data_IF_357103088319
#
_entry.id   IF_357103088319
#
_cell.length_a   1.000
_cell.length_b   1.000
_cell.length_c   1.000
_cell.angle_alpha   90.00
_cell.angle_beta   90.00
_cell.angle_gamma   90.00
#
_symmetry.space_group_name_H-M   'P 1'
#
loop_
_entity.id
_entity.type
_entity.pdbx_description
1 polymer ?
#
# COMPACT_ATOMS: atom_id res chain seq x y z
N UNK A 1 52.80 15.91 -41.44
CA UNK A 1 51.10 16.12 -41.99
C UNK A 1 50.45 14.72 -42.34
N UNK A 2 51.43 13.50 -42.40
CA UNK A 2 50.47 11.80 -42.41
C UNK A 2 49.99 12.09 -40.45
N UNK A 3 50.56 12.46 -39.67
CA UNK A 3 50.14 12.03 -38.34
C UNK A 3 48.82 12.98 -37.78
N UNK A 4 48.70 14.33 -38.69
CA UNK A 4 47.59 15.23 -38.73
C UNK A 4 46.34 14.15 -39.23
N UNK A 5 46.58 13.72 -40.44
CA UNK A 5 45.65 12.68 -41.19
C UNK A 5 44.60 11.54 -40.32
N UNK A 6 45.52 10.64 -40.00
CA UNK A 6 45.27 9.82 -39.15
C UNK A 6 44.42 10.63 -37.65
N UNK A 7 45.05 11.47 -37.33
CA UNK A 7 44.18 11.60 -35.69
C UNK A 7 42.73 12.15 -36.63
N UNK A 8 42.75 13.16 -37.27
CA UNK A 8 41.48 13.31 -38.16
C UNK A 8 40.10 12.47 -38.66
N UNK A 9 41.25 11.39 -39.54
CA UNK A 9 40.23 10.17 -39.45
C UNK A 9 39.75 9.68 -38.25
N UNK A 10 40.51 9.60 -36.89
CA UNK A 10 40.05 8.67 -35.93
C UNK A 10 38.94 10.00 -35.30
N UNK A 11 39.24 10.60 -35.24
CA UNK A 11 38.09 11.64 -34.99
C UNK A 11 36.92 11.30 -35.85
N UNK A 12 36.91 11.85 -37.04
CA UNK A 12 35.39 11.34 -37.81
C UNK A 12 35.11 9.65 -37.31
N UNK A 13 35.62 8.84 -37.43
CA UNK A 13 35.42 7.20 -36.84
C UNK A 13 34.25 7.26 -35.51
N UNK A 14 35.35 8.37 -34.54
CA UNK A 14 34.47 8.52 -33.06
C UNK A 14 33.55 9.21 -33.30
N UNK A 15 33.18 10.22 -34.24
CA UNK A 15 31.96 10.72 -34.28
C UNK A 15 30.50 10.21 -35.58
N UNK A 16 31.03 8.62 -36.25
CA UNK A 16 30.33 8.10 -36.99
C UNK A 16 29.74 6.72 -36.35
N UNK A 17 30.52 6.67 -34.94
CA UNK A 17 30.20 5.91 -34.64
C UNK A 17 28.51 5.65 -34.02
N UNK A 18 27.58 4.72 -34.55
CA UNK A 18 26.12 4.44 -34.50
C UNK A 18 26.06 4.86 -32.76
N UNK A 19 25.00 5.70 -32.15
CA UNK A 19 24.82 5.63 -30.80
C UNK A 19 24.20 4.48 -30.51
N UNK A 20 24.51 3.19 -30.19
CA UNK A 20 23.82 2.14 -29.61
C UNK A 20 23.13 2.78 -28.70
N UNK A 21 21.85 3.16 -28.75
CA UNK A 21 21.18 3.49 -27.90
C UNK A 21 21.09 2.03 -27.24
N UNK A 22 21.38 2.09 -25.72
CA UNK A 22 21.01 1.23 -24.96
C UNK A 22 19.72 0.91 -25.07
N UNK A 23 18.60 0.21 -25.46
CA UNK A 23 17.49 -0.16 -25.04
C UNK A 23 17.39 -0.46 -22.97
N UNK A 24 16.89 0.33 -22.34
CA UNK A 24 16.78 0.66 -21.68
C UNK A 24 16.50 -1.00 -21.02
N UNK A 25 16.28 -1.86 -19.65
CA UNK A 25 15.83 -3.13 -19.05
C UNK A 25 14.24 -3.12 -20.05
N UNK A 26 14.26 -3.97 -20.27
CA UNK A 26 12.63 -3.87 -20.62
C UNK A 26 12.22 -5.00 -19.96
N UNK A 27 11.10 -4.99 -19.08
CA UNK A 27 10.12 -5.98 -18.23
C UNK A 27 8.91 -6.79 -18.79
N UNK A 28 8.87 -7.88 -17.97
CA UNK A 28 7.31 -8.30 -18.89
C UNK A 28 6.64 -8.54 -16.96
N UNK A 29 5.93 -7.88 -17.53
CA UNK A 29 4.59 -7.59 -15.64
C UNK A 29 3.39 -8.15 -15.88
N UNK A 30 3.00 -9.04 -15.49
CA UNK A 30 2.12 -9.67 -15.22
C UNK A 30 0.76 -8.79 -14.44
N UNK A 31 -0.21 -8.44 -15.06
CA UNK A 31 -1.43 -8.16 -14.53
C UNK A 31 -2.56 -9.10 -14.71
N UNK A 32 -3.73 -9.06 -13.52
CA UNK A 32 -5.17 -10.10 -13.30
C UNK A 32 -6.27 -9.34 -13.50
N UNK A 33 -6.94 -9.39 -14.38
CA UNK A 33 -8.69 -9.06 -14.53
C UNK A 33 -9.21 -8.79 -12.86
N UNK A 34 -8.79 -9.78 -12.03
CA UNK A 34 -8.92 -9.17 -9.99
C UNK A 34 -8.45 -8.26 -9.93
N UNK A 35 -7.45 -7.09 -10.47
CA UNK A 35 -6.97 -6.16 -9.84
C UNK A 35 -6.74 -4.65 -11.50
N UNK A 36 -7.38 -3.98 -11.05
CA UNK A 36 -7.20 -2.88 -11.97
C UNK A 36 -5.96 -2.18 -11.54
N UNK A 37 -4.84 -2.56 -12.44
CA UNK A 37 -3.79 -1.79 -12.46
C UNK A 37 -3.09 -1.88 -13.97
N UNK A 38 -3.81 -1.66 -15.32
CA UNK A 38 -2.85 -1.56 -16.67
C UNK A 38 -2.54 0.07 -16.51
N UNK A 39 -3.60 0.94 -16.10
CA UNK A 39 -3.11 2.51 -15.99
C UNK A 39 -2.03 2.71 -15.13
N UNK A 40 -1.26 2.30 -14.38
CA UNK A 40 -0.10 2.07 -14.01
C UNK A 40 1.28 1.79 -15.26
N UNK A 41 0.55 1.05 -16.27
CA UNK A 41 1.78 0.20 -17.15
C UNK A 41 1.86 0.91 -18.54
N UNK A 42 0.59 1.65 -18.76
CA UNK A 42 0.31 2.18 -20.05
C UNK A 42 1.30 2.97 -20.45
N UNK A 43 1.99 4.50 -19.57
CA UNK A 43 2.55 5.09 -20.20
C UNK A 43 3.92 4.50 -20.08
N UNK A 44 4.18 3.18 -20.02
CA UNK A 44 5.70 3.00 -19.68
C UNK A 44 6.04 2.05 -21.06
N UNK A 45 6.61 2.66 -21.65
CA UNK A 45 7.11 1.72 -23.16
C UNK A 45 7.78 0.40 -22.98
N UNK A 46 8.63 0.62 -21.94
CA UNK A 46 9.64 -0.30 -21.58
C UNK A 46 9.44 -1.64 -20.81
N UNK A 47 8.12 -1.57 -20.49
CA UNK A 47 7.17 -2.59 -19.83
C UNK A 47 6.01 -3.38 -20.58
N UNK A 48 6.47 -4.15 -20.82
CA UNK A 48 5.19 -5.43 -21.64
C UNK A 48 4.65 -5.85 -20.51
N UNK A 49 3.38 -5.64 -20.70
CA UNK A 49 2.15 -6.23 -19.97
C UNK A 49 1.94 -7.54 -21.02
N UNK A 50 1.73 -8.72 -19.46
CA UNK A 50 0.79 -9.88 -19.84
C UNK A 50 -0.26 -10.38 -18.89
N UNK A 51 -1.68 -10.03 -19.87
CA UNK A 51 -2.69 -9.56 -18.65
C UNK A 51 -3.63 -11.72 -18.60
N UNK A 52 -3.35 -11.71 -17.13
CA UNK A 52 -4.38 -12.86 -17.04
C UNK A 52 -5.92 -12.89 -16.51
N UNK A 53 -6.16 -13.80 -16.34
CA UNK A 53 -8.00 -13.94 -15.58
C UNK A 53 -7.82 -14.06 -14.95
N UNK A 54 -6.87 -14.95 -14.23
CA UNK A 54 -6.77 -15.27 -12.62
C UNK A 54 -5.24 -14.69 -12.04
N UNK A 55 -5.18 -14.25 -10.85
CA UNK A 55 -3.96 -14.90 -10.11
C UNK A 55 -3.16 -15.49 -10.03
N UNK A 56 -3.95 -16.51 -10.14
CA UNK A 56 -3.16 -17.93 -9.59
C UNK A 56 -2.59 -18.01 -10.67
N UNK A 57 -2.73 -17.77 -11.81
CA UNK A 57 -1.67 -18.13 -13.45
C UNK A 57 -0.71 -16.79 -13.04
N UNK A 58 -0.92 -15.45 -13.20
CA UNK A 58 -0.03 -15.07 -13.28
C UNK A 58 1.13 -15.24 -11.75
N UNK A 59 0.73 -15.77 -10.46
CA UNK A 59 1.40 -16.07 -9.78
C UNK A 59 2.71 -17.37 -10.22
N UNK A 60 2.26 -18.52 -11.15
CA UNK A 60 2.56 -19.18 -11.52
C UNK A 60 3.84 -19.28 -12.25
N UNK A 61 3.26 -18.36 -13.49
CA UNK A 61 4.00 -18.04 -14.51
C UNK A 61 5.57 -16.75 -14.20
N UNK A 62 4.93 -15.95 -12.71
CA UNK A 62 6.04 -15.35 -12.05
C UNK A 62 6.79 -15.54 -11.27
N UNK A 63 6.64 -17.57 -10.47
CA UNK A 63 7.65 -18.17 -9.80
C UNK A 63 8.21 -18.98 -11.08
N UNK A 64 8.13 -19.11 -12.07
CA UNK A 64 8.63 -19.86 -13.25
C UNK A 64 9.76 -19.06 -14.24
N UNK A 65 9.88 -17.75 -13.87
CA UNK A 65 10.41 -16.98 -14.67
C UNK A 65 9.48 -16.36 -16.21
N UNK A 66 8.35 -16.97 -16.42
CA UNK A 66 7.58 -16.47 -17.22
C UNK A 66 7.62 -15.15 -17.52
N UNK A 67 7.32 -14.41 -16.63
CA UNK A 67 7.05 -12.65 -16.18
C UNK A 67 8.39 -12.05 -15.10
N UNK A 68 8.26 -11.34 -15.48
CA UNK A 68 9.25 -10.69 -14.56
C UNK A 68 8.77 -10.24 -12.99
N UNK A 69 7.92 -9.30 -13.00
CA UNK A 69 6.94 -8.92 -11.73
C UNK A 69 5.61 -9.13 -11.98
N UNK A 70 5.09 -9.14 -11.11
CA UNK A 70 3.37 -9.56 -11.20
C UNK A 70 2.84 -8.21 -10.19
N UNK A 71 1.72 -7.50 -10.75
CA UNK A 71 1.35 -6.38 -9.99
C UNK A 71 -0.42 -6.55 -10.00
N UNK A 72 -0.56 -6.53 -8.18
CA UNK A 72 -1.82 -7.36 -7.44
C UNK A 72 -2.14 -6.71 -6.52
N UNK A 73 -3.14 -6.63 -6.17
CA UNK A 73 -3.57 -6.22 -4.74
C UNK A 73 -2.49 -7.04 -3.67
N UNK A 74 -2.60 -6.33 -2.33
CA UNK A 74 -1.84 -6.46 -1.53
C UNK A 74 -2.89 -7.39 -0.78
N UNK A 75 -3.91 -7.65 -0.75
CA UNK A 75 -5.17 -8.77 -0.21
C UNK A 75 -4.55 -9.66 -0.86
N UNK A 76 -4.35 -9.72 -2.15
CA UNK A 76 -4.13 -11.10 -2.61
C UNK A 76 -2.78 -11.59 -2.38
N UNK A 77 -1.28 -10.72 -2.56
CA UNK A 77 -0.24 -11.03 -2.75
C UNK A 77 0.19 -11.52 -0.78
N UNK A 78 -0.26 -10.84 0.17
CA UNK A 78 -0.15 -11.07 0.79
C UNK A 78 -0.68 -12.52 2.14
N UNK A 79 -2.41 -12.33 1.17
CA UNK A 79 -2.83 -13.68 1.48
C UNK A 79 -2.05 -14.88 1.82
N UNK A 80 -2.21 -15.67 3.21
CA UNK A 80 -0.98 -16.76 3.44
C UNK A 80 -1.56 -17.57 2.82
N UNK A 81 -3.27 -17.80 2.36
CA UNK A 81 -3.56 -18.51 1.85
C UNK A 81 -3.31 -19.15 0.10
N UNK A 82 -2.34 -17.82 -0.57
CA UNK A 82 -1.99 -17.81 -1.65
C UNK A 82 -0.56 -18.61 -1.89
N UNK A 83 0.02 -18.45 -0.79
CA UNK A 83 1.37 -18.61 -0.71
C UNK A 83 1.93 -19.91 -0.58
N UNK A 84 0.55 -20.81 -0.10
CA UNK A 84 0.61 -22.50 0.05
C UNK A 84 1.06 -23.09 -1.42
N UNK A 85 0.65 -22.64 -2.41
CA UNK A 85 0.19 -23.06 -3.79
C UNK A 85 1.78 -22.24 -4.64
N UNK A 86 2.25 -21.21 -3.95
CA UNK A 86 3.35 -20.21 -5.03
C UNK A 86 4.43 -19.60 -4.00
N UNK A 87 5.51 -21.22 -3.61
CA UNK A 87 6.22 -20.71 -2.72
C UNK A 87 7.26 -20.22 -3.60
N UNK A 88 8.39 -19.30 -2.37
CA UNK A 88 9.45 -18.23 -3.10
C UNK A 88 9.06 -16.95 -3.93
N UNK A 89 7.59 -16.47 -4.34
CA UNK A 89 6.90 -14.96 -4.46
C UNK A 89 7.40 -14.32 -3.04
N UNK A 90 7.84 -12.86 -3.23
CA UNK A 90 7.69 -11.89 -2.08
C UNK A 90 7.26 -10.80 -2.45
N UNK A 91 6.17 -10.21 -1.65
CA UNK A 91 6.17 -8.65 -2.31
C UNK A 91 7.64 -7.49 -2.21
N UNK A 92 7.88 -6.75 -2.98
CA UNK A 92 9.02 -6.20 -3.10
C UNK A 92 8.90 -4.33 -2.71
N UNK A 93 7.43 -4.53 -3.34
CA UNK A 93 6.96 -3.07 -2.34
C UNK A 93 5.74 -2.35 -3.12
N UNK A 94 4.84 -1.46 -1.88
CA UNK A 94 3.85 -1.07 -2.34
C UNK A 94 3.65 0.24 -3.32
N UNK A 95 3.37 -0.26 -4.78
CA UNK A 95 3.03 0.92 -5.82
C UNK A 95 2.22 2.00 -5.79
N UNK A 96 1.00 1.74 -4.97
CA UNK A 96 -0.10 2.12 -4.67
C UNK A 96 -0.86 2.22 -3.08
N UNK A 97 -0.85 3.13 -2.19
CA UNK A 97 -1.72 2.78 -1.15
C UNK A 97 -2.23 3.27 -1.12
N UNK A 98 -3.57 2.60 -0.15
CA UNK A 98 -5.10 2.86 0.20
C UNK A 98 -5.29 2.47 1.78
N UNK A 99 -5.10 3.56 2.53
CA UNK A 99 -5.40 3.66 3.54
C UNK A 99 -7.11 2.78 4.15
N UNK A 100 -6.87 2.14 4.96
CA UNK A 100 -8.65 1.95 5.67
C UNK A 100 -8.43 2.38 7.01
N UNK A 101 -9.39 3.32 7.44
CA UNK A 101 -9.57 3.42 8.39
C UNK A 101 -10.68 3.60 9.16
N UNK A 102 -11.13 4.02 10.37
CA UNK A 102 -12.39 3.71 10.93
C UNK A 102 -13.63 5.30 10.95
N UNK A 103 -14.52 4.94 9.95
CA UNK A 103 -15.74 6.04 10.15
C UNK A 103 -16.87 5.87 11.52
N UNK A 104 -17.21 7.14 11.28
CA UNK A 104 -18.74 6.95 12.33
C UNK A 104 -19.25 7.65 11.82
N UNK A 105 -20.54 8.05 11.66
CA UNK A 105 -21.96 8.94 11.44
C UNK A 105 -21.62 10.16 11.67
N UNK A 106 -21.42 11.23 10.70
CA UNK A 106 -20.99 12.57 10.93
C UNK A 106 -23.23 12.92 11.58
N UNK A 107 -23.46 13.54 12.43
CA UNK A 107 -24.73 13.91 12.57
C UNK A 107 -24.90 15.26 12.76
N UNK A 108 -25.42 16.64 12.03
CA UNK A 108 -25.32 17.89 12.34
C UNK A 108 -26.36 18.08 13.62
N UNK A 109 -26.55 17.23 15.41
CA UNK A 109 -27.43 17.35 15.90
C UNK A 109 -26.53 17.24 17.31
N UNK A 110 -26.91 17.16 18.31
CA UNK A 110 -26.20 16.66 19.81
C UNK A 110 -25.39 15.58 19.46
N UNK A 111 -25.83 14.34 18.81
CA UNK A 111 -25.04 13.43 18.72
C UNK A 111 -23.83 13.84 17.57
N UNK A 112 -23.40 14.65 17.10
CA UNK A 112 -22.32 14.95 17.12
C UNK A 112 -21.20 14.66 18.06
N UNK A 113 -21.42 14.65 19.10
CA UNK A 113 -20.02 15.33 20.43
C UNK A 113 -20.53 13.68 20.49
N UNK A 114 -21.27 13.10 20.98
CA UNK A 114 -21.12 11.79 21.42
C UNK A 114 -20.37 10.68 20.32
N UNK A 115 -20.30 11.00 18.71
CA UNK A 115 -20.13 10.25 17.70
C UNK A 115 -18.16 10.77 17.78
N UNK A 116 -18.19 12.26 18.28
CA UNK A 116 -16.72 12.80 18.14
C UNK A 116 -16.38 12.36 19.18
N UNK A 117 -16.83 12.27 20.63
CA UNK A 117 -16.14 11.17 21.33
C UNK A 117 -15.78 10.10 21.04
N UNK A 118 -16.32 9.19 20.79
CA UNK A 118 -16.91 7.76 20.39
C UNK A 118 -15.18 7.80 19.47
N UNK A 119 -15.31 8.65 18.27
CA UNK A 119 -13.98 8.41 17.43
C UNK A 119 -12.84 8.61 18.11
N UNK A 120 -12.79 9.89 19.08
CA UNK A 120 -11.99 10.12 19.56
C UNK A 120 -11.33 8.86 20.97
N UNK A 121 -12.08 8.39 21.27
CA UNK A 121 -11.99 7.17 21.69
C UNK A 121 -11.03 5.91 21.01
N UNK A 122 -11.57 5.60 19.68
CA UNK A 122 -11.13 4.57 19.31
C UNK A 122 -9.77 5.13 18.14
N UNK A 123 -9.69 6.08 18.06
CA UNK A 123 -8.22 6.98 17.89
C UNK A 123 -7.27 6.29 19.07
N UNK A 124 -7.71 7.06 20.22
CA UNK A 124 -6.69 6.80 21.28
C UNK A 124 -6.61 5.22 20.90
N UNK A 125 -7.21 4.79 21.44
CA UNK A 125 -7.09 2.84 20.97
C UNK A 125 -6.46 2.15 20.10
N UNK A 126 -6.59 2.82 18.72
CA UNK A 126 -5.73 2.33 17.71
C UNK A 126 -4.48 3.11 17.93
N UNK A 127 -4.13 3.92 18.18
CA UNK A 127 -2.98 4.41 18.84
C UNK A 127 -2.14 3.50 19.94
N UNK A 128 -2.84 2.84 21.38
CA UNK A 128 -2.16 2.56 21.49
C UNK A 128 -1.88 1.05 21.10
N UNK A 129 -2.92 0.66 20.39
CA UNK A 129 -2.63 -0.83 19.62
C UNK A 129 -1.22 -0.55 18.71
N UNK A 130 -1.40 0.24 18.28
CA UNK A 130 0.59 0.82 17.43
C UNK A 130 1.53 0.57 18.19
N UNK A 131 1.27 1.69 19.16
CA UNK A 131 2.99 1.99 20.30
C UNK A 131 2.63 0.85 20.70
N UNK A 132 1.84 -0.24 21.32
CA UNK A 132 1.99 -1.14 21.63
C UNK A 132 2.50 -2.41 21.10
N UNK A 133 3.01 -2.25 19.87
CA UNK A 133 3.16 -3.33 18.61
C UNK A 133 1.53 -4.45 18.39
N UNK A 134 0.89 -4.58 19.49
CA UNK A 134 -0.16 -5.40 19.12
C UNK A 134 -0.78 -5.50 18.20
N UNK A 135 -0.92 -4.39 17.36
CA UNK A 135 -1.73 -4.05 15.94
C UNK A 135 -0.72 -4.63 14.99
N UNK A 136 0.69 -4.77 14.82
CA UNK A 136 1.36 -5.49 13.94
C UNK A 136 1.48 -7.15 14.25
N UNK A 137 1.63 -7.62 15.53
CA UNK A 137 1.39 -8.64 15.76
C UNK A 137 0.43 -9.39 15.66
N UNK A 138 -1.14 -8.67 15.50
CA UNK A 138 -2.18 -9.15 14.72
C UNK A 138 -2.44 -9.05 13.52
N UNK A 139 -1.61 -8.57 12.72
CA UNK A 139 -1.75 -8.23 11.08
C UNK A 139 -0.55 -9.48 10.90
N UNK A 140 0.29 -9.78 11.78
CA UNK A 140 1.27 -11.41 11.00
C UNK A 140 0.23 -12.26 11.61
N UNK A 141 -0.69 -11.84 12.26
CA UNK A 141 -1.69 -13.42 12.11
C UNK A 141 -2.42 -13.57 10.99
N UNK A 142 -2.32 -12.84 9.84
CA UNK A 142 -3.55 -12.62 9.08
C UNK A 142 -2.98 -12.55 7.64
N UNK A 143 -2.17 -11.68 7.50
CA UNK A 143 -0.97 -11.28 6.39
C UNK A 143 0.49 -11.68 6.52
N UNK A 144 1.19 -12.33 5.27
CA UNK A 144 2.50 -11.78 5.14
C UNK A 144 2.85 -10.58 4.98
N UNK A 145 4.24 -11.04 5.59
CA UNK A 145 4.58 -9.44 5.81
C UNK A 145 4.53 -8.37 7.32
N UNK A 146 5.29 -7.49 6.95
CA UNK A 146 4.80 -6.38 7.91
C UNK A 146 3.83 -5.56 7.77
N UNK A 147 3.18 -4.63 8.59
CA UNK A 147 2.09 -3.40 8.37
C UNK A 147 3.11 -2.10 7.76
N UNK A 148 2.33 -1.52 6.55
CA UNK A 148 2.90 -0.38 6.14
C UNK A 148 2.56 0.65 7.06
N UNK A 149 1.96 0.74 8.16
CA UNK A 149 1.06 1.95 9.20
C UNK A 149 2.55 2.75 9.48
N UNK A 150 2.64 3.25 9.26
CA UNK A 150 3.66 4.63 10.01
C UNK A 150 3.32 5.32 11.30
N UNK A 151 3.69 4.55 12.49
CA UNK A 151 3.74 4.61 13.88
C UNK A 151 3.88 6.44 14.25
N UNK A 152 4.94 7.12 13.53
CA UNK A 152 4.24 8.59 13.85
C UNK A 152 3.29 9.46 14.02
N UNK A 153 2.19 8.83 12.76
CA UNK A 153 0.79 9.38 12.37
C UNK A 153 -0.01 9.35 13.89
N UNK A 154 0.03 8.51 14.84
CA UNK A 154 -0.80 8.25 16.10
C UNK A 154 -0.12 8.41 17.20
N UNK A 155 1.17 9.69 17.19
CA UNK A 155 2.08 9.87 18.31
C UNK A 155 1.30 10.75 19.36
N UNK A 156 -0.12 11.79 18.36
CA UNK A 156 -0.62 12.50 19.10
C UNK A 156 -1.89 12.33 19.73
N UNK A 157 -1.72 10.70 19.78
CA UNK A 157 -3.49 10.49 19.94
C UNK A 157 -3.28 9.22 21.35
N UNK A 158 -1.76 8.81 21.23
CA UNK A 158 -1.70 8.23 22.64
C UNK A 158 -1.85 8.92 23.93
N UNK A 159 -2.68 8.43 24.79
CA UNK A 159 -3.35 8.74 25.90
C UNK A 159 -4.71 9.78 25.66
N UNK A 160 -4.68 10.03 24.61
CA UNK A 160 -5.81 11.30 24.55
C UNK A 160 -6.76 10.50 24.42
N UNK A 161 -7.74 10.11 25.51
CA UNK A 161 -9.13 9.61 25.63
C UNK A 161 -10.05 10.80 26.04
N UNK A 162 -11.33 10.84 25.25
CA UNK A 162 -11.79 12.22 25.61
C UNK A 162 -12.94 11.43 27.17
N UNK A 163 -12.91 12.66 27.39
CA UNK A 163 -14.09 12.57 28.74
C UNK A 163 -15.40 12.40 28.67
N UNK A 164 -15.85 11.09 28.41
CA UNK A 164 -17.18 11.05 28.23
C UNK A 164 -18.51 11.91 28.90
N UNK A 165 -19.26 12.83 28.62
CA UNK A 165 -20.40 13.75 28.90
C UNK A 165 -21.56 13.79 28.60
N UNK A 166 -21.97 13.30 27.22
CA UNK A 166 -23.33 12.94 26.87
C UNK A 166 -23.52 11.86 25.30
N UNK A 167 -23.92 11.98 25.16
CA UNK A 167 -24.10 10.86 23.48
C UNK A 167 -23.73 9.42 23.53
N UNK A 168 -23.14 8.98 22.50
CA UNK A 168 -22.76 7.46 21.80
C UNK A 168 -21.90 6.88 22.65
N UNK A 169 -20.87 7.73 23.17
CA UNK A 169 -19.68 6.98 23.68
C UNK A 169 -19.97 6.76 25.54
N UNK A 170 -20.62 7.92 26.12
CA UNK A 170 -21.15 7.80 27.49
C UNK A 170 -22.31 6.98 27.11
N UNK A 171 -23.46 6.44 26.74
CA UNK A 171 -24.61 5.76 26.54
C UNK A 171 -23.98 3.90 26.31
N UNK A 172 -22.94 4.23 25.51
CA UNK A 172 -22.27 2.77 25.57
C UNK A 172 -21.17 2.69 27.26
N UNK A 173 -20.10 3.37 27.58
CA UNK A 173 -19.89 2.89 29.12
C UNK A 173 -20.74 2.68 30.21
N UNK A 174 -21.73 3.89 30.11
CA UNK A 174 -23.11 3.57 31.02
C UNK A 174 -24.21 2.71 30.95
N UNK A 175 -23.46 1.54 29.66
CA UNK A 175 -24.18 -0.18 29.42
C UNK A 175 -25.89 0.50 28.67
N UNK A 176 -25.98 1.36 28.70
CA UNK A 176 -27.09 1.58 27.80
C UNK A 176 -27.23 1.49 26.76
N UNK A 177 -26.46 1.48 26.16
CA UNK A 177 -26.40 0.79 24.60
C UNK A 177 -24.85 -0.10 24.12
N UNK A 178 -25.26 -0.81 23.31
CA UNK A 178 -24.40 -2.13 22.90
C UNK A 178 -23.21 -1.12 21.74
N UNK A 179 -21.96 -1.47 21.65
CA UNK A 179 -20.82 -1.15 20.96
C UNK A 179 -20.81 -2.36 19.80
N UNK A 180 -22.12 -1.59 18.93
CA UNK A 180 -21.85 -2.06 17.51
C UNK A 180 -21.13 -1.73 16.60
N UNK A 181 -20.24 -2.51 15.55
CA UNK A 181 -19.52 -2.55 14.49
C UNK A 181 -20.21 -3.40 13.23
N UNK A 182 -20.31 -2.55 12.49
CA UNK A 182 -20.74 -2.87 11.09
C UNK A 182 -19.27 -3.21 10.11
N UNK A 183 -19.75 -4.68 9.82
CA UNK A 183 -18.50 -5.18 8.85
C UNK A 183 -19.83 -6.40 7.83
N UNK A 184 -18.88 -6.59 6.63
CA UNK A 184 -19.39 -7.24 5.96
C UNK A 184 -18.15 -8.76 5.46
N UNK A 185 -18.32 -9.11 4.80
CA UNK A 185 -17.74 -10.72 4.36
C UNK A 185 -16.82 -10.31 3.12
N UNK A 186 -15.99 -9.91 2.94
CA UNK A 186 -15.08 -9.26 2.06
C UNK A 186 -14.08 -10.66 1.46
N UNK A 187 -14.54 -11.74 2.34
CA UNK A 187 -13.83 -13.09 1.58
C UNK A 187 -12.70 -13.25 1.59
N UNK A 188 -11.37 -12.37 2.75
CA UNK A 188 -10.09 -11.94 2.59
C UNK A 188 -9.60 -12.27 3.81
N UNK A 189 -8.90 -11.89 4.14
CA UNK A 189 -8.22 -12.04 5.42
C UNK A 189 -8.38 -10.68 6.05
N UNK A 190 -8.99 -10.29 5.83
CA UNK A 190 -9.27 -9.02 6.36
C UNK A 190 -10.96 -9.53 6.96
N UNK A 191 -11.44 -9.77 6.56
CA UNK A 191 -12.61 -10.17 7.09
C UNK A 191 -13.45 -11.52 6.71
N UNK A 192 -13.88 -12.19 6.79
CA UNK A 192 -14.81 -13.65 6.56
C UNK A 192 -15.86 -13.61 7.97
N UNK A 193 -16.83 -14.74 7.24
CA UNK A 193 -18.37 -14.86 7.88
C UNK A 193 -18.05 -16.55 7.76
N UNK A 194 -17.98 -17.35 8.82
CA UNK A 194 -18.03 -19.10 8.38
C UNK A 194 -19.80 -19.45 8.94
N UNK A 195 -19.76 -20.63 8.75
CA UNK A 195 -21.22 -21.39 8.79
C UNK A 195 -22.32 -20.96 10.37
N UNK A 196 -21.43 -20.06 11.60
CA UNK A 196 -22.49 -19.67 12.28
C UNK A 196 -22.80 -18.40 12.75
N UNK A 197 -22.93 -17.79 11.42
CA UNK A 197 -22.44 -16.14 11.14
C UNK A 197 -21.24 -15.32 12.55
N UNK A 198 -20.54 -15.47 13.22
CA UNK A 198 -19.46 -15.18 13.27
C UNK A 198 -18.39 -14.89 12.73
N UNK A 199 -18.66 -13.56 12.88
CA UNK A 199 -17.02 -12.54 11.98
C UNK A 199 -15.60 -12.98 12.84
N UNK A 200 -13.94 -13.49 11.47
CA UNK A 200 -13.21 -13.38 12.21
C UNK A 200 -12.32 -12.89 10.95
N UNK A 201 -11.08 -12.56 10.75
CA UNK A 201 -10.14 -12.27 9.86
C UNK A 201 -9.40 -10.69 11.09
N UNK A 202 -8.50 -10.16 10.30
CA UNK A 202 -8.56 -8.98 10.96
C UNK A 202 -8.51 -7.80 11.46
N UNK A 203 -9.82 -7.19 10.55
CA UNK A 203 -10.78 -6.37 11.30
C UNK A 203 -11.70 -6.33 12.18
N UNK A 204 -12.01 -7.99 12.33
CA UNK A 204 -13.18 -8.42 13.21
C UNK A 204 -11.96 -8.69 14.99
N UNK A 205 -10.75 -9.06 14.70
CA UNK A 205 -9.87 -8.82 15.73
C UNK A 205 -9.33 -7.57 16.22
N UNK A 206 -9.10 -6.70 15.25
CA UNK A 206 -9.01 -5.33 15.67
C UNK A 206 -10.60 -4.32 16.06
N UNK A 207 -11.41 -5.02 15.71
CA UNK A 207 -12.69 -4.37 16.41
C UNK A 207 -12.84 -4.58 17.57
N UNK A 208 -12.69 -6.07 18.43
CA UNK A 208 -12.69 -6.59 19.45
C UNK A 208 -11.49 -5.80 20.39
N UNK A 209 -10.41 -6.16 19.67
CA UNK A 209 -9.28 -5.33 20.42
C UNK A 209 -9.37 -3.75 20.58
N UNK A 210 -10.25 -3.29 19.96
CA UNK A 210 -10.86 -1.77 20.59
C UNK A 210 -11.06 -1.41 21.42
N UNK A 211 -12.48 -2.22 21.50
CA UNK A 211 -13.47 -2.47 22.08
C UNK A 211 -12.56 -2.92 23.73
N UNK A 212 -12.08 -3.81 23.53
CA UNK A 212 -11.00 -4.15 24.93
C UNK A 212 -10.11 -3.05 25.73
N UNK A 213 -10.04 -2.07 24.53
CA UNK A 213 -9.02 -1.09 25.12
C UNK A 213 -9.91 0.06 25.71
N UNK A 214 -11.41 0.40 25.01
CA UNK A 214 -12.01 1.53 25.50
C UNK A 214 -12.31 0.81 26.73
N UNK A 215 -13.28 -0.36 27.19
CA UNK A 215 -13.08 -0.94 28.70
C UNK A 215 -12.09 -0.95 29.36
N UNK A 216 -11.25 -1.24 29.02
CA UNK A 216 -10.00 -0.92 30.05
C UNK A 216 -9.62 0.28 30.54
N UNK A 217 -9.68 1.33 29.38
CA UNK A 217 -9.62 2.85 29.79
C UNK A 217 -10.58 3.49 30.80
N UNK A 218 -11.58 3.26 30.72
CA UNK A 218 -13.02 3.12 31.15
C UNK A 218 -13.27 2.97 32.87
N UNK A 219 -12.55 1.27 32.47
CA UNK A 219 -12.96 0.58 33.85
C UNK A 219 -14.03 -0.08 33.47
N UNK A 220 -14.67 -0.26 32.79
CA UNK A 220 -16.18 -1.22 32.75
C UNK A 220 -16.01 -2.36 31.66
N UNK A 221 -17.17 -2.79 31.78
CA UNK A 221 -17.77 -3.99 30.58
C UNK A 221 -18.93 -3.22 29.77
N UNK A 222 -18.20 -3.44 28.72
CA UNK A 222 -19.29 -2.99 27.24
C UNK A 222 -19.65 -4.28 26.89
N UNK A 223 -20.78 -4.14 26.45
CA UNK A 223 -21.86 -4.98 25.96
C UNK A 223 -20.77 -4.89 24.44
N UNK A 224 -20.53 -5.44 23.46
CA UNK A 224 -19.71 -5.43 22.19
C UNK A 224 -20.49 -6.37 20.88
N UNK A 225 -20.29 -5.84 20.09
CA UNK A 225 -21.13 -6.84 19.01
C UNK A 225 -20.71 -6.67 17.65
N UNK A 226 -19.99 -7.46 16.57
CA UNK A 226 -19.80 -7.28 15.64
C UNK A 226 -21.54 -7.44 14.70
N UNK A 227 -21.38 -6.84 13.29
CA UNK A 227 -22.77 -6.79 13.07
C UNK A 227 -22.59 -6.61 11.16
N UNK A 228 -23.25 -7.65 10.37
CA UNK A 228 -23.36 -8.27 9.20
C UNK A 228 -24.08 -7.77 8.84
N UNK A 229 -23.62 -6.20 7.77
CA UNK A 229 -24.38 -5.56 7.37
C UNK A 229 -24.78 -6.16 5.58
N UNK A 230 -24.05 -7.05 5.59
CA UNK A 230 -24.11 -7.51 4.10
C UNK A 230 -23.41 -7.25 2.91
N UNK A 231 -22.89 -5.79 3.35
CA UNK A 231 -22.54 -5.18 2.02
C UNK A 231 -22.05 -3.98 2.40
N UNK A 232 -20.90 -3.14 1.73
CA UNK A 232 -20.56 -1.97 2.03
C UNK A 232 -21.25 -0.49 1.58
N UNK A 233 -22.53 -1.03 0.79
CA UNK A 233 -23.49 -0.07 1.07
C UNK A 233 -24.54 -0.26 2.31
N UNK A 234 -24.62 -1.02 2.93
CA UNK A 234 -25.57 -1.63 3.54
C UNK A 234 -24.67 -1.08 4.39
N UNK A 235 -23.32 -1.42 5.43
CA UNK A 235 -22.86 -1.00 6.17
C UNK A 235 -22.75 0.36 6.39
N UNK A 236 -22.71 1.13 5.06
CA UNK A 236 -22.82 2.75 5.21
C UNK A 236 -24.08 2.85 5.60
N UNK A 237 -25.24 2.73 5.24
CA UNK A 237 -26.49 3.30 5.78
C UNK A 237 -27.21 2.48 7.03
N UNK A 238 -26.39 1.69 7.30
CA UNK A 238 -26.60 1.58 8.77
C UNK A 238 -26.35 1.90 9.88
N UNK A 239 -25.02 2.19 9.13
CA UNK A 239 -24.19 3.41 10.44
C UNK A 239 -24.90 4.94 10.51
N UNK A 240 -25.52 5.22 9.35
CA UNK A 240 -26.24 6.51 8.88
C UNK A 240 -27.50 6.36 9.77
N UNK A 241 -28.06 4.86 9.57
CA UNK A 241 -29.32 5.34 10.91
C UNK A 241 -29.23 5.66 12.09
N UNK A 242 -27.96 5.36 12.56
CA UNK A 242 -27.38 5.53 13.89
C UNK A 242 -27.63 5.19 15.23
N UNK A 243 -29.07 3.84 15.02
CA UNK A 243 -29.54 2.93 15.94
C UNK A 243 -28.50 1.33 15.56
N UNK A 244 -28.27 1.22 14.22
CA UNK A 244 -27.90 -0.01 13.94
C UNK A 244 -26.48 -0.35 14.67
N UNK A 245 -25.82 0.64 14.09
CA UNK A 245 -24.33 0.37 14.32
C UNK A 245 -23.82 2.04 15.03
N UNK A 246 -22.31 1.79 15.70
CA UNK A 246 -21.57 2.84 16.64
C UNK A 246 -20.44 3.66 15.36
N UNK A 247 -19.67 2.25 14.99
CA UNK A 247 -19.05 2.26 14.03
C UNK A 247 -18.89 1.67 12.72
N UNK A 248 -17.66 1.75 11.57
CA UNK A 248 -17.18 0.23 10.46
C UNK A 248 -16.34 0.17 10.36
N UNK A 249 -16.32 -1.57 10.27
CA UNK A 249 -14.80 -1.24 10.51
C UNK A 249 -14.83 -2.62 9.21
N UNK A 250 -14.53 -2.13 7.85
CA UNK A 250 -14.69 -2.93 6.76
C UNK A 250 -14.18 -1.87 5.72
N UNK A 251 -13.39 -1.58 5.58
CA UNK A 251 -12.07 -1.26 5.04
C UNK A 251 -12.20 -0.07 3.74
N UNK A 252 -13.22 0.74 4.57
CA UNK A 252 -13.86 2.31 4.13
C UNK A 252 -12.62 3.18 4.23
N UNK A 253 -12.32 3.99 2.58
CA UNK A 253 -11.16 3.99 2.28
C UNK A 253 -11.37 5.73 2.28
N UNK A 254 -10.27 7.26 2.65
CA UNK A 254 -10.44 8.83 2.81
C UNK A 254 -11.41 9.21 1.98
N UNK A 255 -11.52 8.82 0.56
CA UNK A 255 -12.99 9.65 -0.16
C UNK A 255 -13.75 8.84 -0.22
N UNK A 256 -14.31 7.57 0.47
CA UNK A 256 -15.51 7.46 0.11
C UNK A 256 -15.94 7.26 1.58
N UNK A 257 -15.54 7.77 3.26
CA UNK A 257 -16.08 8.25 4.13
C UNK A 257 -16.49 9.60 4.14
N UNK A 258 -15.56 10.45 3.07
CA UNK A 258 -15.96 11.92 2.52
C UNK A 258 -17.31 11.88 1.71
N UNK A 259 -17.20 10.94 1.26
CA UNK A 259 -18.44 11.28 0.05
C UNK A 259 -19.60 10.89 0.54
N UNK A 260 -19.51 10.16 1.31
CA UNK A 260 -21.36 9.42 2.39
C UNK A 260 -21.28 10.42 3.38
N UNK A 261 -20.76 11.71 3.57
CA UNK A 261 -20.63 12.60 4.77
C UNK A 261 -20.63 11.75 5.71
N UNK A 262 -19.90 10.74 5.87
CA UNK A 262 -19.25 10.46 7.69
C UNK A 262 -17.95 10.95 7.86
N UNK A 263 -17.52 10.98 9.39
CA UNK A 263 -15.99 11.30 9.50
C UNK A 263 -15.35 10.11 10.08
N UNK A 264 -14.36 10.44 9.33
CA UNK A 264 -12.97 9.35 8.96
C UNK A 264 -11.94 9.67 10.36
N UNK A 265 -11.50 8.69 11.05
CA UNK A 265 -10.34 8.68 11.85
C UNK A 265 -8.77 8.44 11.66
N UNK A 266 -8.04 8.03 12.18
CA UNK A 266 -6.90 7.15 12.16
C UNK A 266 -6.57 5.65 11.20
N UNK A 267 -6.21 5.69 10.00
CA UNK A 267 -5.91 4.41 9.21
C UNK A 267 -5.92 3.26 10.50
N UNK A 268 -6.40 1.97 9.99
CA UNK A 268 -5.98 0.80 10.94
C UNK A 268 -5.14 -0.11 9.84
N UNK A 269 -5.41 0.10 8.86
CA UNK A 269 -4.54 -0.90 7.54
C UNK A 269 -4.67 -0.42 6.07
N UNK A 270 -3.19 -0.26 5.67
CA UNK A 270 -2.63 -0.28 4.52
C UNK A 270 -2.95 -1.17 3.10
N UNK A 271 -4.09 -1.22 2.52
CA UNK A 271 -3.96 -1.72 1.56
C UNK A 271 -3.55 -1.34 0.28
N UNK A 272 -3.79 -1.63 -1.12
CA UNK A 272 -3.15 -1.14 -2.07
C UNK A 272 -2.62 -2.24 -3.48
N UNK A 273 -1.68 -1.43 -4.54
CA UNK A 273 -1.35 -2.04 -5.47
C UNK A 273 0.14 -2.49 -5.13
N UNK A 274 0.15 -3.77 -5.34
CA UNK A 274 1.98 -3.83 -4.62
C UNK A 274 2.33 -4.63 -6.17
N UNK A 275 3.83 -5.03 -6.43
CA UNK A 275 4.87 -5.41 -6.92
C UNK A 275 4.99 -6.76 -6.17
N UNK A 276 4.98 -7.44 -6.84
CA UNK A 276 5.29 -9.40 -6.53
C UNK A 276 6.86 -9.15 -7.91
N UNK A 277 7.91 -10.22 -6.69
CA UNK A 277 8.44 -10.53 -7.50
C UNK A 277 8.88 -12.58 -6.83
N UNK A 278 9.56 -12.83 -7.48
CA UNK A 278 10.35 -14.47 -7.24
C UNK A 278 11.53 -14.50 -7.84
N UNK A 279 12.91 -15.29 -7.30
CA UNK A 279 13.82 -15.53 -7.65
C UNK A 279 14.44 -15.54 -8.76
N UNK A 280 13.74 -15.39 -10.12
CA UNK A 280 14.18 -15.69 -11.51
C UNK A 280 13.90 -13.56 -12.12
N UNK A 281 13.79 -13.16 -10.87
CA UNK A 281 12.91 -11.82 -11.57
C UNK A 281 14.05 -10.77 -10.93
N UNK A 282 14.48 -10.10 -12.52
CA UNK A 282 15.65 -9.09 -12.57
C UNK A 282 15.76 -8.14 -10.94
N UNK A 283 17.02 -7.76 -10.38
CA UNK A 283 17.40 -7.30 -9.40
C UNK A 283 16.85 -5.52 -9.72
N UNK A 284 15.88 -5.41 -8.80
CA UNK A 284 15.25 -3.53 -8.95
C UNK A 284 15.74 -3.03 -7.43
N UNK A 285 16.60 -2.03 -7.96
CA UNK A 285 16.80 -0.81 -6.33
C UNK A 285 15.87 -0.87 -5.68
N UNK A 286 14.56 -0.26 -6.39
CA UNK A 286 13.60 0.00 -5.41
C UNK A 286 12.41 0.15 -6.57
N UNK A 287 11.45 -0.37 -6.46
CA UNK A 287 10.04 -0.42 -7.39
C UNK A 287 9.95 0.89 -8.04
N UNK A 288 10.66 2.17 -7.80
CA UNK A 288 10.12 3.41 -8.76
C UNK A 288 11.46 2.87 -9.91
N UNK A 289 12.32 2.15 -9.74
CA UNK A 289 12.94 1.80 -10.65
C UNK A 289 12.38 1.22 -12.08
N UNK A 290 11.10 0.23 -11.95
CA UNK A 290 10.39 -0.53 -12.91
C UNK A 290 9.44 0.63 -13.27
N UNK A 291 9.45 1.64 -13.50
CA UNK A 291 8.34 3.03 -13.79
C UNK A 291 9.28 3.99 -14.32
N UNK A 292 10.54 4.00 -14.21
CA UNK A 292 11.52 4.76 -14.90
C UNK A 292 12.03 4.66 -16.25
N UNK A 293 11.86 5.63 -17.37
CA UNK A 293 12.29 5.65 -18.35
C UNK A 293 14.03 6.35 -18.67
N UNK A 294 14.43 5.83 -19.59
CA UNK A 294 15.73 5.79 -20.12
C UNK A 294 16.29 7.26 -19.90
N UNK A 295 15.26 7.69 -20.47
CA UNK A 295 15.40 9.53 -20.05
C UNK A 295 15.44 9.93 -18.55
N UNK A 296 15.47 9.62 -17.67
CA UNK A 296 15.36 9.63 -16.34
C UNK A 296 16.48 9.07 -15.86
N UNK A 297 16.92 7.72 -15.87
CA UNK A 297 18.26 6.96 -15.85
C UNK A 297 19.42 8.30 -16.25
N UNK A 298 19.38 8.86 -17.50
CA UNK A 298 20.13 9.14 -17.69
C UNK A 298 20.98 10.37 -17.54
N UNK A 299 20.37 11.10 -16.26
CA UNK A 299 20.26 12.48 -15.71
C UNK A 299 21.43 11.93 -14.67
N UNK A 300 22.37 11.26 -14.30
CA UNK A 300 23.39 11.02 -13.14
C UNK A 300 24.63 10.42 -14.09
N UNK A 301 24.80 9.57 -15.30
CA UNK A 301 25.87 8.91 -16.04
C UNK A 301 26.74 10.67 -16.23
N UNK A 302 27.73 10.30 -15.85
CA UNK A 302 28.99 11.30 -16.40
C UNK A 302 29.73 10.13 -17.52
N UNK A 303 29.22 11.39 -18.61
CA UNK A 303 29.76 10.67 -20.14
C UNK A 303 31.11 10.61 -19.71
N UNK A 304 31.53 9.53 -19.91
CA UNK A 304 33.46 8.77 -20.39
C UNK A 304 33.76 9.49 -21.63
N UNK A 305 32.67 9.86 -22.35
CA UNK A 305 33.31 10.98 -24.04
C UNK A 305 34.07 11.95 -23.52
N UNK A 306 33.89 12.52 -22.65
CA UNK A 306 34.41 13.64 -21.83
C UNK A 306 36.04 13.55 -21.81
N UNK A 307 35.60 12.25 -21.08
CA UNK A 307 37.33 11.87 -20.25
C UNK A 307 38.36 11.46 -21.81
N UNK A 308 37.48 11.09 -22.46
CA UNK A 308 38.60 10.62 -24.20
C UNK A 308 38.42 12.12 -25.07
N UNK A 309 37.83 13.01 -25.25
CA UNK A 309 37.77 14.09 -25.45
C UNK A 309 38.94 15.17 -24.60
N UNK A 310 38.91 14.87 -23.79
CA UNK A 310 40.12 15.65 -22.32
C UNK A 310 41.51 14.60 -23.04
N UNK A 311 41.85 13.67 -23.26
CA UNK A 311 43.08 13.04 -23.26
C UNK A 311 43.53 13.27 -24.68
N UNK A 312 42.38 13.07 -25.60
CA UNK A 312 42.90 13.48 -27.16
C UNK A 312 43.24 14.99 -27.47
N UNK A 313 42.55 15.80 -26.55
CA UNK A 313 42.64 17.63 -26.77
C UNK A 313 44.34 17.57 -25.94
N UNK A 314 44.47 17.08 -24.68
CA UNK A 314 45.86 16.82 -24.56
C UNK A 314 46.98 16.02 -25.62
N UNK A 315 46.93 15.36 -25.96
CA UNK A 315 47.43 14.52 -26.76
C UNK A 315 48.01 15.45 -28.29
N UNK A 316 46.61 16.51 -28.48
CA UNK A 316 46.93 17.48 -29.58
C UNK A 316 47.74 18.37 -29.23
N UNK A 317 47.78 18.90 -28.18
CA UNK A 317 48.32 19.92 -27.43
C UNK A 317 49.81 19.70 -27.58
N UNK A 318 49.91 18.36 -26.96
CA UNK A 318 51.41 17.93 -27.12
C UNK A 318 52.39 17.76 -27.98
N UNK A 319 51.38 16.99 -29.14
CA UNK A 319 52.04 17.42 -30.34
C UNK A 319 52.12 18.31 -31.02
N UNK A 320 50.84 19.20 -30.85
CA UNK A 320 51.55 21.13 -31.15
C UNK A 320 52.96 21.25 -30.47
N UNK A 321 52.99 21.34 -29.38
CA UNK A 321 54.13 21.94 -28.45
C UNK A 321 55.54 21.35 -29.07
N UNK A 322 55.65 20.04 -29.09
CA UNK A 322 56.80 19.30 -29.69
C UNK A 322 57.10 19.80 -31.12
N UNK A 323 56.24 20.38 -31.70
CA UNK A 323 56.63 20.81 -33.40
C UNK A 323 57.05 22.06 -33.59
N UNK A 324 57.04 23.04 -32.39
CA UNK A 324 57.93 23.91 -31.93
C UNK A 324 59.39 24.06 -31.53
#
# INVERSE_FOLDING_TARGET
MRDLTIALCLVALILTAPTAVASGPQYSVGTSEETSVSHLIESHEHITESSYQDYQMAMRDLMVGNIDFFLTSHSIAADPANSENTPGLSVVGMVEEIESYVPVARIDSLEDRGNADLLDAINAALAELVWSNSLSERYSTWFLGETELDSSDYENYIGEWPVPTEGTLYEIIDNKRELVVCMYDQQSPLSRQDGSAEFYGFEADIADMVAKRIESHYEVTIAFRPHDSGGEFEAIEDLKRGDTCSYIMASITPQKAISKGLRGGLPYHIDGTVLMASGESPDLPTIHHLFMSDQDNQSGEFDQRWIAIAFLSLFITYQLIRRD
#
